data_IF_494171475532
#
_entry.id   IF_494171475532
#
_cell.length_a   1.000
_cell.length_b   1.000
_cell.length_c   1.000
_cell.angle_alpha   90.00
_cell.angle_beta   90.00
_cell.angle_gamma   90.00
#
_symmetry.space_group_name_H-M   'P 1'
#
loop_
_entity.id
_entity.type
_entity.pdbx_description
1 polymer ?
#
# COMPACT_ATOMS: atom_id res chain seq x y z
N UNK A 1 -33.61 -29.52 19.89
CA UNK A 1 -32.17 -29.57 19.74
C UNK A 1 -32.09 -30.54 21.59
N UNK A 2 -31.31 -31.62 21.34
CA UNK A 2 -31.13 -31.58 23.10
C UNK A 2 -29.81 -31.05 23.18
N UNK A 3 -29.79 -30.28 24.29
CA UNK A 3 -28.50 -30.00 25.04
C UNK A 3 -27.51 -30.88 25.61
N UNK A 4 -26.53 -31.30 24.87
CA UNK A 4 -25.35 -31.85 25.91
C UNK A 4 -25.03 -31.61 26.67
N UNK A 5 -25.59 -32.02 28.12
CA UNK A 5 -24.99 -31.57 29.26
C UNK A 5 -23.71 -32.41 29.42
N UNK A 6 -22.57 -31.88 29.07
CA UNK A 6 -21.33 -32.44 29.46
C UNK A 6 -21.29 -31.49 30.86
N UNK A 7 -20.80 -32.88 31.82
CA UNK A 7 -20.82 -32.87 32.84
C UNK A 7 -19.22 -32.71 33.28
N UNK A 8 -18.29 -31.78 34.05
CA UNK A 8 -16.91 -32.53 34.33
C UNK A 8 -16.69 -32.37 36.11
N UNK A 9 -16.38 -33.39 36.46
CA UNK A 9 -15.92 -33.55 37.48
C UNK A 9 -14.73 -33.46 37.57
N UNK A 10 -14.62 -31.97 39.09
CA UNK A 10 -13.32 -32.10 39.23
C UNK A 10 -13.38 -32.26 40.87
N UNK A 11 -11.77 -33.27 41.02
CA UNK A 11 -11.54 -33.48 42.25
C UNK A 11 -10.86 -32.74 42.74
N UNK A 12 -10.89 -32.24 44.05
CA UNK A 12 -10.34 -30.90 44.74
C UNK A 12 -9.90 -31.97 46.16
N UNK A 13 -8.78 -31.47 46.58
CA UNK A 13 -8.03 -32.18 48.53
C UNK A 13 -9.13 -31.44 49.04
N UNK A 14 -9.40 -32.19 50.24
CA UNK A 14 -10.15 -31.71 51.18
C UNK A 14 -9.90 -30.36 52.29
N UNK A 15 -8.56 -30.23 51.92
CA UNK A 15 -7.54 -29.16 52.66
C UNK A 15 -8.22 -27.75 51.43
N UNK A 16 -8.87 -27.90 50.45
CA UNK A 16 -8.69 -26.86 49.29
C UNK A 16 -10.32 -26.39 49.15
N UNK A 17 -10.84 -24.99 49.43
CA UNK A 17 -11.84 -24.97 49.33
C UNK A 17 -12.18 -23.44 48.51
N UNK A 18 -11.16 -23.61 47.18
CA UNK A 18 -11.70 -22.97 45.99
C UNK A 18 -11.05 -23.35 45.08
N UNK A 19 -11.84 -23.39 43.79
CA UNK A 19 -11.23 -23.95 42.16
C UNK A 19 -11.36 -23.14 41.55
N UNK A 20 -10.94 -22.90 40.02
CA UNK A 20 -11.04 -22.20 39.01
C UNK A 20 -11.48 -23.18 37.76
N UNK A 21 -12.25 -22.67 37.08
CA UNK A 21 -13.03 -23.03 36.23
C UNK A 21 -12.96 -22.44 34.75
N UNK A 22 -12.03 -22.82 34.06
CA UNK A 22 -11.57 -21.77 32.51
C UNK A 22 -11.98 -22.61 31.73
N UNK A 23 -12.65 -21.94 30.28
CA UNK A 23 -13.12 -22.30 28.97
C UNK A 23 -14.74 -22.38 29.38
N UNK A 24 -15.18 -21.81 30.27
CA UNK A 24 -16.89 -21.97 30.33
C UNK A 24 -17.14 -20.54 29.24
N UNK A 25 -18.55 -20.90 28.66
CA UNK A 25 -18.49 -20.44 27.48
C UNK A 25 -19.36 -19.02 27.85
N UNK A 26 -19.17 -17.62 27.50
CA UNK A 26 -19.93 -16.49 27.66
C UNK A 26 -21.28 -16.58 28.00
N UNK A 27 -21.85 -15.82 28.67
CA UNK A 27 -23.46 -15.86 28.12
C UNK A 27 -24.12 -16.67 28.54
N UNK A 28 -23.92 -17.49 29.36
CA UNK A 28 -24.49 -19.37 29.45
C UNK A 28 -24.80 -19.51 30.49
N UNK A 29 -26.27 -20.04 31.42
CA UNK A 29 -26.25 -20.49 32.24
C UNK A 29 -25.84 -21.94 32.75
N UNK A 30 -25.04 -21.93 34.21
CA UNK A 30 -24.36 -23.65 34.32
C UNK A 30 -25.11 -23.85 35.80
N UNK A 31 -25.17 -25.23 36.15
CA UNK A 31 -25.00 -25.36 37.25
C UNK A 31 -23.91 -26.27 37.93
N UNK A 32 -23.75 -25.72 39.04
CA UNK A 32 -22.29 -26.56 39.98
C UNK A 32 -22.54 -27.48 40.88
N UNK A 33 -22.88 -28.73 40.55
CA UNK A 33 -22.55 -29.42 42.24
C UNK A 33 -21.32 -29.79 43.13
N UNK A 34 -21.27 -29.48 44.35
CA UNK A 34 -20.62 -29.64 45.23
C UNK A 34 -20.65 -31.52 46.25
N UNK A 35 -20.32 -32.13 46.29
CA UNK A 35 -20.32 -33.37 46.91
C UNK A 35 -19.07 -33.91 47.48
N UNK A 36 -18.93 -34.92 48.72
CA UNK A 36 -17.69 -35.24 49.18
C UNK A 36 -17.45 -36.31 48.68
N UNK A 37 -16.57 -37.12 48.07
CA UNK A 37 -16.16 -38.64 47.70
C UNK A 37 -15.14 -38.76 48.84
N UNK A 38 -16.09 -40.11 49.10
CA UNK A 38 -14.78 -40.82 50.63
C UNK A 38 -14.69 -42.30 50.03
N UNK A 39 -13.53 -42.88 50.02
CA UNK A 39 -13.46 -44.13 49.32
C UNK A 39 -13.45 -44.66 47.91
N UNK A 40 -13.87 -43.74 47.20
CA UNK A 40 -14.28 -43.65 45.89
C UNK A 40 -15.86 -43.35 45.50
N UNK A 41 -16.65 -43.58 46.58
CA UNK A 41 -18.10 -43.44 47.04
C UNK A 41 -18.39 -41.53 46.99
N UNK A 42 -19.09 -41.04 45.98
CA UNK A 42 -19.44 -40.09 45.71
C UNK A 42 -20.76 -39.92 46.74
N UNK A 43 -20.85 -38.97 48.16
CA UNK A 43 -21.71 -38.72 48.80
C UNK A 43 -22.83 -37.82 47.95
N UNK A 44 -24.17 -37.80 48.83
CA UNK A 44 -25.01 -36.83 48.41
C UNK A 44 -24.50 -35.72 48.07
N UNK A 45 -25.33 -35.01 47.48
CA UNK A 45 -25.01 -33.35 46.85
C UNK A 45 -24.93 -32.58 47.94
N UNK A 46 -24.03 -32.08 48.61
CA UNK A 46 -23.97 -30.73 49.69
C UNK A 46 -24.74 -29.62 49.28
N UNK A 47 -24.35 -28.97 48.20
CA UNK A 47 -24.66 -27.96 47.72
C UNK A 47 -24.83 -27.65 46.08
N UNK A 48 -26.00 -27.39 45.46
CA UNK A 48 -26.28 -27.28 44.08
C UNK A 48 -25.93 -25.20 44.01
N UNK A 49 -25.47 -25.09 43.03
CA UNK A 49 -25.03 -23.61 42.55
C UNK A 49 -25.65 -23.36 41.43
N UNK A 50 -26.34 -22.28 41.18
CA UNK A 50 -27.00 -21.47 39.20
C UNK A 50 -26.20 -20.57 39.77
N UNK A 51 -25.29 -20.42 37.95
CA UNK A 51 -24.98 -19.19 38.02
C UNK A 51 -24.70 -18.89 36.39
N UNK A 52 -25.08 -17.39 36.02
CA UNK A 52 -24.47 -17.05 34.47
C UNK A 52 -23.31 -16.46 34.41
N UNK A 53 -22.72 -16.93 33.40
CA UNK A 53 -21.16 -16.24 33.15
C UNK A 53 -21.35 -15.01 32.47
N UNK A 54 -20.27 -14.05 32.86
CA UNK A 54 -20.44 -13.05 32.00
C UNK A 54 -20.73 -12.87 30.15
N UNK A 55 -20.91 -11.75 29.80
CA UNK A 55 -20.73 -11.88 28.88
C UNK A 55 -19.60 -11.29 28.42
N UNK A 56 -19.33 -11.57 26.65
CA UNK A 56 -18.09 -11.30 26.26
C UNK A 56 -18.37 -9.94 24.89
N UNK A 57 -19.00 -9.63 25.39
CA UNK A 57 -19.89 -8.48 24.22
C UNK A 57 -18.75 -7.27 24.10
N UNK A 58 -18.59 -7.03 25.36
CA UNK A 58 -17.54 -5.48 25.60
C UNK A 58 -16.05 -6.11 25.51
N UNK A 59 -15.98 -6.88 25.20
CA UNK A 59 -14.38 -7.06 24.75
C UNK A 59 -14.45 -7.54 23.60
N UNK A 60 -15.46 -8.39 23.02
CA UNK A 60 -15.40 -8.40 21.54
C UNK A 60 -15.59 -7.22 20.58
N UNK A 61 -16.97 -6.21 20.97
CA UNK A 61 -15.89 -5.05 20.66
C UNK A 61 -15.25 -3.75 21.00
N UNK A 62 -14.12 -3.75 22.46
CA UNK A 62 -13.01 -3.09 21.90
C UNK A 62 -12.11 -4.01 21.11
N UNK A 63 -12.12 -4.92 20.68
CA UNK A 63 -10.90 -5.90 19.62
C UNK A 63 -11.49 -6.18 18.71
N UNK A 64 -12.58 -5.37 18.12
CA UNK A 64 -13.05 -4.86 16.77
C UNK A 64 -13.02 -3.25 16.78
N UNK A 65 -12.80 -2.88 17.61
CA UNK A 65 -12.40 -1.57 17.82
C UNK A 65 -10.92 -1.58 17.23
N UNK A 66 -9.90 -1.87 17.94
CA UNK A 66 -8.56 -2.39 18.14
C UNK A 66 -8.02 -2.36 16.41
N UNK A 67 -9.13 -3.87 15.85
CA UNK A 67 -8.55 -4.52 14.59
C UNK A 67 -8.96 -3.73 13.51
N UNK A 68 -10.06 -2.40 13.50
CA UNK A 68 -10.31 -1.57 12.96
C UNK A 68 -9.39 -0.05 12.86
N UNK A 69 -9.13 0.26 13.96
CA UNK A 69 -7.79 1.15 14.25
C UNK A 69 -6.53 1.31 13.67
N UNK A 70 -6.18 -0.42 13.86
CA UNK A 70 -4.86 -0.89 12.67
C UNK A 70 -5.17 -1.22 11.88
N UNK A 71 -6.74 -1.59 11.42
CA UNK A 71 -6.74 -1.30 9.14
C UNK A 71 -6.74 0.25 8.83
N UNK A 72 -7.19 1.46 9.65
CA UNK A 72 -7.20 2.62 9.36
C UNK A 72 -6.09 2.92 9.22
N UNK A 73 -4.68 2.64 10.27
CA UNK A 73 -3.16 3.25 10.49
C UNK A 73 -2.81 2.53 9.20
N UNK A 74 -3.15 1.61 9.22
CA UNK A 74 -1.88 0.64 8.19
C UNK A 74 -2.82 1.54 6.23
N UNK A 75 -3.77 1.56 6.54
CA UNK A 75 -4.43 2.02 5.07
C UNK A 75 -3.50 3.14 4.59
N UNK A 76 -3.95 4.46 5.79
CA UNK A 76 -3.65 5.82 6.00
C UNK A 76 -1.81 5.55 5.31
N UNK A 77 -0.89 4.43 5.62
CA UNK A 77 0.16 4.28 5.35
C UNK A 77 0.53 3.71 4.12
N UNK A 78 -0.09 3.41 3.30
CA UNK A 78 -0.75 2.53 2.09
C UNK A 78 -0.43 4.05 1.07
N UNK A 79 -1.47 4.52 1.97
CA UNK A 79 -1.97 5.78 0.93
C UNK A 79 -1.06 6.84 1.01
N UNK A 80 0.23 6.91 2.00
CA UNK A 80 1.13 8.16 1.82
C UNK A 80 2.30 7.48 1.50
N UNK A 81 2.25 6.77 0.78
CA UNK A 81 3.69 5.85 -0.07
C UNK A 81 3.07 6.21 -1.36
N UNK A 82 2.27 6.05 -1.69
CA UNK A 82 1.55 6.21 -2.62
C UNK A 82 1.34 7.67 -3.26
N UNK A 83 1.13 8.32 -2.57
CA UNK A 83 1.22 10.05 -2.68
C UNK A 83 2.57 10.54 -2.91
N UNK A 84 3.49 9.76 -2.18
CA UNK A 84 4.67 10.15 -2.16
C UNK A 84 5.54 9.63 -3.47
N UNK A 85 5.24 8.49 -3.63
CA UNK A 85 5.96 8.26 -5.06
C UNK A 85 5.26 8.74 -6.24
N UNK A 86 3.60 8.70 -6.20
CA UNK A 86 2.91 9.77 -7.44
C UNK A 86 3.72 11.20 -7.53
N UNK A 87 4.40 11.82 -6.51
CA UNK A 87 5.08 13.05 -5.89
C UNK A 87 6.71 13.33 -7.03
N UNK A 88 6.96 12.03 -6.31
CA UNK A 88 8.27 11.64 -7.35
C UNK A 88 8.11 11.53 -8.61
N UNK A 89 7.41 10.88 -8.90
CA UNK A 89 7.18 10.66 -10.62
C UNK A 89 6.57 11.49 -11.24
N UNK A 90 5.81 13.01 -10.37
CA UNK A 90 5.83 14.22 -11.09
C UNK A 90 6.53 15.02 -11.21
N UNK A 91 7.84 15.26 -10.29
CA UNK A 91 8.94 15.65 -10.34
C UNK A 91 10.01 15.09 -11.51
N UNK A 92 9.91 14.04 -11.40
CA UNK A 92 10.77 13.51 -12.50
C UNK A 92 10.36 14.02 -13.84
N UNK A 93 9.01 13.93 -14.12
CA UNK A 93 7.96 14.46 -15.54
C UNK A 93 8.55 15.93 -15.15
N UNK A 94 8.49 16.66 -14.66
CA UNK A 94 8.55 18.26 -14.30
C UNK A 94 10.00 18.42 -14.81
N UNK A 95 11.00 17.95 -14.12
CA UNK A 95 12.43 18.22 -14.48
C UNK A 95 12.87 17.75 -16.27
N UNK A 96 12.13 16.62 -16.52
CA UNK A 96 12.55 16.28 -17.82
C UNK A 96 11.77 17.09 -19.16
N UNK A 97 10.76 17.75 -18.89
CA UNK A 97 9.81 18.42 -19.14
C UNK A 97 10.73 19.94 -19.47
N UNK A 98 11.28 20.52 -18.01
CA UNK A 98 12.43 21.24 -17.98
C UNK A 98 13.28 21.50 -18.69
N UNK A 99 14.14 20.54 -19.26
CA UNK A 99 15.48 20.25 -19.94
C UNK A 99 14.92 20.28 -21.43
N UNK A 100 13.28 19.61 -21.65
CA UNK A 100 13.43 19.75 -22.98
C UNK A 100 12.84 20.95 -23.53
N UNK A 101 12.19 22.10 -22.35
CA UNK A 101 11.84 23.39 -23.02
C UNK A 101 12.96 24.12 -23.07
N UNK A 102 14.26 24.00 -22.79
CA UNK A 102 15.80 24.37 -22.66
C UNK A 102 16.14 24.30 -23.69
N UNK A 103 15.80 22.74 -24.14
CA UNK A 103 17.02 22.25 -25.08
C UNK A 103 16.15 22.94 -27.08
N UNK A 104 14.65 22.81 -26.63
CA UNK A 104 13.84 23.76 -27.84
C UNK A 104 14.15 25.12 -27.70
N UNK A 105 14.16 25.74 -26.96
CA UNK A 105 13.95 27.39 -26.63
C UNK A 105 15.61 27.36 -27.32
N UNK A 106 17.10 26.76 -26.85
CA UNK A 106 17.88 26.53 -27.71
C UNK A 106 18.19 26.27 -29.16
N UNK A 107 17.70 25.23 -29.37
CA UNK A 107 16.60 25.13 -30.89
C UNK A 107 16.58 26.21 -31.74
N UNK A 108 15.37 26.94 -31.38
CA UNK A 108 14.73 28.21 -31.57
C UNK A 108 15.95 29.30 -31.78
N UNK A 109 16.85 29.41 -30.78
CA UNK A 109 17.73 30.55 -31.07
C UNK A 109 19.11 30.18 -32.31
N UNK A 110 19.06 28.80 -32.43
CA UNK A 110 19.91 28.69 -33.88
C UNK A 110 19.76 28.96 -34.99
N UNK A 111 18.09 28.36 -34.90
CA UNK A 111 17.33 28.50 -36.38
C UNK A 111 17.84 29.72 -37.35
N UNK A 112 17.85 31.02 -36.86
CA UNK A 112 18.17 31.83 -37.83
C UNK A 112 19.32 31.60 -38.13
N UNK A 113 20.87 31.63 -37.08
CA UNK A 113 22.10 31.20 -37.73
C UNK A 113 21.77 30.33 -38.54
N UNK A 114 21.76 29.34 -38.48
CA UNK A 114 20.98 28.00 -39.67
C UNK A 114 20.54 28.79 -41.13
N UNK A 115 19.87 29.16 -41.12
CA UNK A 115 19.43 30.35 -42.28
C UNK A 115 20.09 31.36 -42.82
N UNK A 116 20.71 31.78 -42.18
CA UNK A 116 22.24 32.79 -42.88
C UNK A 116 22.98 31.92 -43.62
N UNK A 117 23.65 30.88 -43.18
CA UNK A 117 24.56 30.28 -43.70
C UNK A 117 24.15 29.09 -44.97
N UNK A 118 22.39 28.62 -44.73
CA UNK A 118 22.07 28.10 -45.54
C UNK A 118 21.67 29.23 -46.99
N UNK A 119 21.75 30.69 -47.04
CA UNK A 119 21.29 31.58 -47.59
C UNK A 119 22.68 31.89 -48.22
N UNK A 120 24.28 32.31 -47.67
CA UNK A 120 25.45 32.55 -48.07
C UNK A 120 25.70 31.05 -48.78
N UNK A 121 25.41 29.89 -48.18
CA UNK A 121 25.66 29.25 -49.44
C UNK A 121 25.35 28.83 -50.52
N UNK A 122 24.11 29.12 -50.68
CA UNK A 122 23.06 29.25 -51.85
C UNK A 122 23.57 30.77 -52.76
N UNK A 123 23.63 31.65 -52.04
CA UNK A 123 24.47 32.53 -52.77
C UNK A 123 26.25 32.06 -53.33
N UNK A 124 26.84 31.87 -53.26
CA UNK A 124 28.12 31.18 -53.10
C UNK A 124 28.18 30.16 -54.45
N UNK A 125 27.14 29.04 -54.08
CA UNK A 125 26.72 28.45 -55.92
C UNK A 125 26.79 29.05 -56.57
N UNK A 126 25.33 29.83 -56.83
CA UNK A 126 25.05 30.94 -57.47
C UNK A 126 26.43 31.50 -58.06
N UNK A 127 26.79 32.56 -57.67
CA UNK A 127 28.39 33.13 -57.83
C UNK A 127 29.13 32.10 -58.64
N UNK A 128 29.81 30.71 -57.84
CA UNK A 128 30.04 29.89 -58.97
C UNK A 128 29.89 29.57 -60.21
N UNK A 129 28.70 29.48 -60.22
CA UNK A 129 27.88 28.80 -61.33
C UNK A 129 27.52 30.09 -62.64
N UNK A 130 27.60 31.34 -62.11
CA UNK A 130 27.69 31.93 -62.89
C UNK A 130 29.64 32.48 -63.36
N UNK A 131 29.95 32.16 -62.77
CA UNK A 131 31.43 32.73 -63.03
C UNK A 131 31.99 31.53 -63.88
N UNK A 132 31.69 30.54 -63.72
CA UNK A 132 31.85 28.94 -64.79
C UNK A 132 31.12 28.94 -66.29
N UNK A 133 30.09 29.84 -66.12
CA UNK A 133 29.60 30.08 -67.41
C UNK A 133 30.11 30.83 -68.21
N UNK A 134 30.77 32.51 -67.46
CA UNK A 134 31.36 33.63 -67.80
C UNK A 134 32.37 33.05 -68.65
N UNK A 135 33.08 31.80 -67.53
CA UNK A 135 35.00 31.40 -68.06
C UNK A 135 34.40 30.92 -69.24
N UNK A 136 33.51 29.81 -69.53
CA UNK A 136 33.35 28.91 -70.69
C UNK A 136 33.12 30.06 -71.83
N UNK A 137 32.34 30.92 -71.43
CA UNK A 137 32.27 31.84 -72.43
C UNK A 137 32.93 32.86 -73.28
N UNK A 138 34.23 32.70 -72.25
CA UNK A 138 35.59 33.52 -72.68
C UNK A 138 36.53 32.45 -73.54
N UNK A 139 36.62 31.07 -73.03
CA UNK A 139 37.52 30.34 -73.86
C UNK A 139 36.44 30.08 -75.31
N UNK A 140 35.18 29.82 -75.27
CA UNK A 140 34.66 29.84 -76.48
C UNK A 140 34.71 30.81 -77.68
N UNK A 141 34.90 31.97 -77.00
CA UNK A 141 34.88 33.23 -77.78
C UNK A 141 36.80 33.49 -78.15
N UNK A 142 37.46 32.80 -77.46
CA UNK A 142 38.81 32.63 -78.23
C UNK A 142 39.30 31.63 -79.30
N UNK A 143 38.90 30.82 -78.95
CA UNK A 143 38.82 29.18 -80.26
C UNK A 143 37.84 29.68 -80.99
N UNK A 144 37.44 30.59 -81.64
CA UNK A 144 36.87 31.50 -82.93
C UNK A 144 38.11 32.54 -83.51
#
# INVERSE_FOLDING_TARGET
MFGESESTLQRIPVTETSFTKDGLVPNKDYQLQVGVEEEGIVSETLAKFHFRTASNERWQEFENLRREDEARTEALKKLNLRRDSALKNRNEIAEKLTVKKRMWKAMEEKEPQIQDIESDLKQLWSTSSFTLVQFKKKLYSRAT
#
